data_IF_263774842197
#
_entry.id   IF_263774842197
#
_cell.length_a   1.000
_cell.length_b   1.000
_cell.length_c   1.000
_cell.angle_alpha   90.00
_cell.angle_beta   90.00
_cell.angle_gamma   90.00
#
_symmetry.space_group_name_H-M   'P 1'
#
loop_
_entity.id
_entity.type
_entity.pdbx_description
1 polymer ?
#
# COMPACT_ATOMS: atom_id res chain seq x y z
N UNK A 1 11.99 -44.76 -37.61
CA UNK A 1 11.42 -43.16 -37.74
C UNK A 1 10.71 -43.09 -36.50
N UNK A 2 10.19 -43.90 -35.49
CA UNK A 2 9.62 -43.36 -34.22
C UNK A 2 10.45 -42.74 -33.25
N UNK A 3 11.73 -42.56 -33.35
CA UNK A 3 13.05 -42.08 -32.43
C UNK A 3 12.76 -40.73 -32.81
N UNK A 4 12.77 -40.41 -34.33
CA UNK A 4 13.03 -39.01 -34.54
C UNK A 4 11.72 -38.05 -34.33
N UNK A 5 10.80 -38.48 -34.56
CA UNK A 5 9.33 -37.76 -34.46
C UNK A 5 9.58 -37.44 -33.19
N UNK A 6 9.78 -37.89 -31.96
CA UNK A 6 9.77 -37.95 -30.13
C UNK A 6 10.90 -36.47 -29.94
N UNK A 7 12.11 -36.53 -30.92
CA UNK A 7 13.01 -35.28 -30.54
C UNK A 7 12.37 -34.29 -31.17
N UNK A 8 12.00 -34.10 -32.36
CA UNK A 8 11.71 -33.22 -32.70
C UNK A 8 10.33 -32.39 -32.13
N UNK A 9 8.96 -33.39 -31.30
CA UNK A 9 8.15 -33.17 -30.99
C UNK A 9 8.98 -32.20 -29.30
N UNK A 10 9.89 -32.91 -29.00
CA UNK A 10 10.36 -32.38 -27.52
C UNK A 10 10.71 -31.06 -27.59
N UNK A 11 11.71 -30.89 -28.83
CA UNK A 11 12.53 -29.91 -29.30
C UNK A 11 11.75 -28.64 -29.64
N UNK A 12 10.94 -28.79 -29.87
CA UNK A 12 9.22 -27.71 -30.13
C UNK A 12 9.23 -27.31 -29.32
N UNK A 13 8.68 -28.11 -27.94
CA UNK A 13 8.24 -27.84 -26.41
C UNK A 13 8.99 -27.13 -26.12
N UNK A 14 9.99 -26.96 -25.67
CA UNK A 14 11.30 -26.54 -25.21
C UNK A 14 11.50 -25.21 -25.81
N UNK A 15 11.91 -25.09 -27.42
CA UNK A 15 11.30 -23.52 -27.85
C UNK A 15 10.29 -23.14 -27.59
N UNK A 16 8.95 -23.60 -27.29
CA UNK A 16 7.89 -22.84 -27.02
C UNK A 16 7.38 -22.04 -25.60
N UNK A 17 8.07 -22.84 -24.50
CA UNK A 17 8.44 -22.58 -23.30
C UNK A 17 9.25 -21.76 -23.24
N UNK A 18 10.57 -21.55 -23.51
CA UNK A 18 11.54 -20.42 -23.72
C UNK A 18 11.44 -19.62 -24.34
N UNK A 19 10.45 -19.50 -25.21
CA UNK A 19 9.59 -18.17 -25.74
C UNK A 19 8.37 -17.68 -24.86
N UNK A 20 7.47 -18.66 -24.28
CA UNK A 20 6.51 -17.89 -23.32
C UNK A 20 7.24 -17.46 -22.00
N UNK A 21 8.66 -18.19 -21.83
CA UNK A 21 8.81 -17.22 -20.32
C UNK A 21 9.57 -16.07 -21.01
N UNK A 22 10.34 -16.00 -21.96
CA UNK A 22 10.89 -14.44 -22.34
C UNK A 22 9.74 -13.64 -22.79
N UNK A 23 8.47 -13.67 -23.55
CA UNK A 23 7.55 -13.00 -23.07
C UNK A 23 6.99 -12.58 -21.93
N UNK A 24 6.65 -13.64 -21.13
CA UNK A 24 6.06 -12.92 -19.48
C UNK A 24 6.79 -12.11 -19.01
N UNK A 25 8.74 -12.54 -18.73
CA UNK A 25 9.58 -11.51 -18.62
C UNK A 25 10.01 -9.88 -19.18
N UNK A 26 9.43 -10.24 -20.34
CA UNK A 26 9.29 -8.81 -21.12
C UNK A 26 8.20 -7.93 -20.91
N UNK A 27 6.96 -8.71 -20.67
CA UNK A 27 5.96 -7.94 -20.51
C UNK A 27 6.07 -7.67 -18.59
N UNK A 28 6.32 -8.31 -17.74
CA UNK A 28 6.31 -7.72 -16.46
C UNK A 28 7.72 -6.78 -16.33
N UNK A 29 8.73 -6.49 -17.06
CA UNK A 29 9.83 -5.25 -16.90
C UNK A 29 8.96 -4.39 -17.71
N UNK A 30 8.01 -4.20 -18.44
CA UNK A 30 7.02 -3.48 -19.30
C UNK A 30 6.50 -2.66 -18.02
N UNK A 31 5.94 -3.45 -17.48
CA UNK A 31 4.95 -3.28 -15.88
C UNK A 31 5.49 -2.56 -14.99
N UNK A 32 6.49 -2.94 -15.17
CA UNK A 32 7.49 -2.21 -13.81
C UNK A 32 7.87 -1.02 -14.29
N UNK A 33 8.62 -1.12 -15.76
CA UNK A 33 8.87 1.13 -16.52
C UNK A 33 7.59 1.58 -15.95
N UNK A 34 6.21 0.82 -16.48
CA UNK A 34 4.95 1.78 -15.97
C UNK A 34 5.10 2.12 -15.28
N UNK A 35 4.97 1.75 -13.92
CA UNK A 35 5.01 1.63 -12.33
C UNK A 35 5.84 2.60 -11.83
N UNK A 36 7.15 2.24 -12.52
CA UNK A 36 8.09 3.53 -11.83
C UNK A 36 7.96 5.07 -12.48
N UNK A 37 7.88 5.34 -13.90
CA UNK A 37 7.57 5.93 -14.49
C UNK A 37 6.35 6.47 -14.06
N UNK A 38 5.36 6.40 -12.88
CA UNK A 38 4.07 6.91 -12.66
C UNK A 38 4.60 7.26 -11.42
N UNK A 39 4.88 6.36 -10.20
CA UNK A 39 5.68 6.61 -9.13
C UNK A 39 6.77 8.17 -9.57
N UNK A 40 7.62 8.15 -9.94
CA UNK A 40 8.64 9.30 -10.48
C UNK A 40 8.06 10.45 -10.79
N UNK A 41 6.46 10.61 -11.94
CA UNK A 41 5.64 11.50 -11.89
C UNK A 41 4.93 12.06 -10.78
N UNK A 42 4.58 10.87 -10.14
CA UNK A 42 3.55 11.35 -8.84
C UNK A 42 4.90 12.08 -7.83
N UNK A 43 5.90 11.63 -7.92
CA UNK A 43 7.25 12.60 -6.58
C UNK A 43 7.71 13.55 -7.63
N UNK A 44 7.41 13.70 -8.81
CA UNK A 44 8.33 15.32 -9.66
C UNK A 44 7.28 16.08 -9.01
N UNK A 45 5.99 15.67 -8.69
CA UNK A 45 4.85 16.32 -8.31
C UNK A 45 4.26 17.20 -7.05
N UNK A 46 5.60 16.93 -6.23
CA UNK A 46 5.30 16.97 -4.88
C UNK A 46 6.09 17.70 -4.26
N UNK A 47 6.27 18.99 -3.13
CA UNK A 47 6.99 19.91 -2.64
C UNK A 47 7.53 18.96 -1.77
N UNK A 48 9.07 19.39 -1.13
CA UNK A 48 9.69 18.60 -0.63
C UNK A 48 8.97 18.30 0.59
N UNK A 49 8.33 19.56 1.48
CA UNK A 49 6.67 18.72 2.58
C UNK A 49 6.34 17.48 2.08
N UNK A 50 5.97 17.49 1.16
CA UNK A 50 5.38 16.52 0.72
C UNK A 50 6.02 15.07 0.81
N UNK A 51 6.80 15.20 -0.26
CA UNK A 51 8.47 14.16 -0.26
C UNK A 51 8.29 13.86 1.35
N UNK A 52 8.78 14.45 2.31
CA UNK A 52 9.31 14.19 3.79
C UNK A 52 8.03 13.50 4.52
N UNK A 53 6.73 14.16 4.41
CA UNK A 53 5.36 13.79 5.37
C UNK A 53 5.20 12.24 4.02
N UNK A 54 5.50 11.91 3.26
CA UNK A 54 5.06 10.31 2.34
C UNK A 54 6.11 9.57 3.06
N UNK A 55 7.22 9.95 3.59
CA UNK A 55 8.37 9.29 4.70
C UNK A 55 8.10 9.24 5.72
N UNK A 56 7.00 9.56 6.40
CA UNK A 56 6.79 9.86 8.01
C UNK A 56 5.86 9.13 8.10
N UNK A 57 6.15 8.13 8.68
CA UNK A 57 4.91 7.01 9.58
C UNK A 57 5.26 6.96 11.05
N UNK A 58 3.46 7.71 11.32
CA UNK A 58 3.82 7.43 12.92
C UNK A 58 2.32 6.53 13.59
N UNK A 59 2.74 6.62 14.84
CA UNK A 59 1.60 5.35 15.92
C UNK A 59 0.42 6.07 15.66
N UNK A 60 -0.50 4.76 15.03
CA UNK A 60 -2.04 5.20 15.55
C UNK A 60 -2.67 5.97 16.44
N UNK A 61 -1.84 5.64 17.80
CA UNK A 61 -2.34 6.35 18.78
C UNK A 61 -2.33 7.39 18.76
N UNK A 62 -1.28 8.52 17.92
CA UNK A 62 -1.14 9.66 17.98
C UNK A 62 -2.63 10.21 17.48
N UNK A 63 -3.48 9.67 16.57
CA UNK A 63 -4.80 9.93 16.53
C UNK A 63 -5.82 9.58 17.43
N UNK A 64 -6.20 8.68 18.31
CA UNK A 64 -6.74 8.32 18.91
C UNK A 64 -6.91 9.07 20.16
N UNK A 65 -7.59 9.09 20.65
CA UNK A 65 -8.42 9.83 22.08
C UNK A 65 -7.85 8.38 23.21
N UNK A 66 -7.29 9.07 23.97
CA UNK A 66 -6.41 8.16 25.18
C UNK A 66 -7.95 7.50 26.01
N UNK A 67 -9.17 8.19 26.12
CA UNK A 67 -10.01 7.57 27.44
C UNK A 67 -10.80 6.48 26.81
N UNK A 68 -10.86 6.37 25.34
CA UNK A 68 -11.97 5.73 25.09
C UNK A 68 -11.41 4.89 23.59
N UNK A 69 -10.27 5.12 23.11
CA UNK A 69 -9.95 4.85 22.08
C UNK A 69 -10.64 4.67 20.73
N UNK A 70 -11.56 6.14 21.06
CA UNK A 70 -12.03 6.59 19.46
C UNK A 70 -10.89 7.40 18.74
N UNK A 71 -11.57 7.47 17.60
CA UNK A 71 -10.64 8.58 16.65
C UNK A 71 -10.73 9.75 17.30
N UNK A 72 -9.31 10.62 17.20
CA UNK A 72 -9.49 12.27 17.14
C UNK A 72 -9.49 12.68 15.50
N UNK A 73 -10.43 12.79 15.11
CA UNK A 73 -10.37 13.59 13.75
C UNK A 73 -9.81 14.98 13.54
N UNK A 74 -9.87 15.80 14.82
CA UNK A 74 -8.64 17.24 14.28
C UNK A 74 -7.56 16.54 14.43
N UNK A 75 -6.88 15.45 15.25
CA UNK A 75 -5.56 15.38 14.71
C UNK A 75 -5.03 14.51 13.95
N UNK A 76 -6.35 13.54 13.25
CA UNK A 76 -5.98 13.55 11.60
C UNK A 76 -5.68 14.25 10.89
N UNK A 77 -6.47 15.27 10.63
CA UNK A 77 -6.30 16.39 9.75
C UNK A 77 -5.49 16.99 10.06
N UNK A 78 -4.81 17.61 11.26
CA UNK A 78 -3.57 18.27 11.86
C UNK A 78 -2.48 17.09 11.05
N UNK A 79 -2.41 16.19 11.33
CA UNK A 79 -1.10 14.89 10.41
C UNK A 79 -1.34 14.92 9.30
N UNK A 80 -2.40 14.93 8.59
CA UNK A 80 -2.98 15.11 7.24
C UNK A 80 -1.79 16.05 6.13
N UNK A 81 -2.29 17.64 7.01
CA UNK A 81 -1.64 18.69 6.73
C UNK A 81 -0.58 18.64 6.59
N UNK A 82 0.31 17.70 7.33
CA UNK A 82 1.80 17.66 7.29
C UNK A 82 1.97 16.60 6.33
N UNK A 83 0.89 16.15 5.74
CA UNK A 83 1.15 15.16 4.42
C UNK A 83 1.82 13.64 4.88
N UNK A 84 1.57 13.41 6.51
CA UNK A 84 2.13 11.99 7.02
C UNK A 84 1.33 10.80 6.42
N UNK A 85 2.24 9.98 5.40
CA UNK A 85 1.89 9.15 4.43
C UNK A 85 1.72 7.97 5.49
N UNK A 86 2.19 7.54 6.31
CA UNK A 86 1.68 6.29 7.50
C UNK A 86 1.28 6.37 8.45
N UNK A 87 -0.18 5.31 8.76
CA UNK A 87 -0.44 5.35 10.41
C UNK A 87 0.35 3.68 10.81
N UNK A 88 0.81 2.94 11.55
CA UNK A 88 0.97 1.95 12.23
C UNK A 88 0.79 1.39 13.73
N UNK A 89 0.57 0.42 13.58
CA UNK A 89 0.28 -0.22 15.17
C UNK A 89 -1.16 -0.19 15.19
N UNK A 90 -1.96 -0.76 16.36
CA UNK A 90 -3.07 -0.49 17.04
C UNK A 90 -3.27 0.13 18.33
N UNK A 91 -4.25 0.73 18.82
CA UNK A 91 -4.17 1.13 20.19
C UNK A 91 -4.48 0.35 21.40
N UNK A 92 -4.40 -0.83 20.83
CA UNK A 92 -4.98 -2.28 21.92
C UNK A 92 -3.21 -2.55 22.42
N UNK A 93 -2.96 -2.04 23.16
CA UNK A 93 -1.44 -3.21 23.94
C UNK A 93 -2.07 -3.67 24.85
N UNK A 94 -3.42 -3.53 25.65
CA UNK A 94 -4.06 -4.48 26.75
C UNK A 94 -5.16 -4.43 26.55
N UNK A 95 -5.97 -5.35 27.16
CA UNK A 95 -7.51 -5.24 27.08
C UNK A 95 -8.02 -3.75 28.04
N UNK A 96 -9.07 -3.27 27.50
CA UNK A 96 -9.67 -2.54 27.97
C UNK A 96 -11.48 -2.88 28.11
N UNK A 97 -11.19 -3.19 29.92
CA UNK A 97 -12.46 -3.65 30.01
C UNK A 97 -12.93 -4.85 29.45
N UNK A 98 -14.26 -5.17 28.84
CA UNK A 98 -14.53 -6.52 27.50
C UNK A 98 -13.70 -6.58 26.52
N UNK A 99 -13.54 -5.30 26.16
CA UNK A 99 -13.11 -5.28 24.63
C UNK A 99 -10.87 -5.17 24.59
N UNK A 100 -11.09 -6.59 23.34
CA UNK A 100 -9.56 -7.24 23.50
C UNK A 100 -8.88 -6.41 22.12
N UNK A 101 -9.80 -5.69 21.45
CA UNK A 101 -9.09 -5.21 20.27
C UNK A 101 -10.36 -4.06 19.27
N UNK A 102 -9.66 -4.01 17.84
CA UNK A 102 -11.02 -3.89 17.48
C UNK A 102 -11.51 -4.83 16.35
N UNK A 103 -12.95 -5.29 16.16
CA UNK A 103 -13.74 -6.24 15.25
C UNK A 103 -12.75 -5.96 13.74
N UNK A 104 -12.66 -6.86 13.12
CA UNK A 104 -12.67 -6.28 11.03
C UNK A 104 -13.30 -5.10 10.72
N UNK A 105 -14.46 -5.29 11.16
CA UNK A 105 -15.90 -4.35 10.72
C UNK A 105 -14.91 -2.66 11.46
N UNK A 106 -14.55 -3.22 12.72
CA UNK A 106 -14.57 -1.63 13.66
C UNK A 106 -12.95 -1.21 12.54
N UNK A 107 -12.11 -2.29 12.46
CA UNK A 107 -10.47 -1.48 12.23
C UNK A 107 -10.92 -1.00 10.54
N UNK A 108 -11.76 -1.75 9.57
CA UNK A 108 -12.37 -0.91 8.55
C UNK A 108 -12.70 0.36 8.33
N UNK A 109 -13.24 0.67 9.38
CA UNK A 109 -14.60 1.93 9.82
C UNK A 109 -12.97 2.97 9.97
N UNK A 110 -12.22 2.88 11.05
CA UNK A 110 -11.24 3.52 11.41
C UNK A 110 -10.32 3.66 10.65
N UNK A 111 -9.86 3.03 9.65
CA UNK A 111 -8.70 3.14 8.13
C UNK A 111 -9.61 3.88 7.59
N UNK A 112 -11.07 3.51 7.36
CA UNK A 112 -11.28 4.22 6.01
C UNK A 112 -11.38 5.60 6.29
N UNK A 113 -12.24 6.07 7.46
CA UNK A 113 -11.94 7.52 7.87
C UNK A 113 -11.12 7.80 8.07
N UNK A 114 -9.99 7.79 8.36
CA UNK A 114 -8.22 8.33 8.60
C UNK A 114 -8.08 8.19 6.96
N UNK A 115 -8.74 7.31 5.60
CA UNK A 115 -8.03 7.92 4.60
C UNK A 115 -8.72 8.60 4.04
N UNK A 116 -10.58 8.91 4.17
CA UNK A 116 -11.49 9.73 4.12
C UNK A 116 -10.45 11.39 3.89
N UNK A 117 -10.66 11.68 5.38
CA UNK A 117 -9.80 12.83 6.00
C UNK A 117 -8.80 13.53 5.86
N UNK A 118 -7.74 12.46 5.54
CA UNK A 118 -6.18 12.50 5.04
C UNK A 118 -6.55 12.91 3.29
N UNK A 119 -7.46 12.26 2.46
CA UNK A 119 -7.01 12.64 1.21
C UNK A 119 -8.12 14.00 1.23
N UNK A 120 -8.96 14.20 1.80
CA UNK A 120 -9.47 15.59 1.67
C UNK A 120 -8.62 17.03 2.44
N UNK A 121 -7.51 16.40 2.63
CA UNK A 121 -6.76 18.04 3.54
C UNK A 121 -5.25 17.47 2.90
N UNK A 122 -4.71 16.69 1.83
CA UNK A 122 -3.65 16.52 1.90
C UNK A 122 -3.24 16.54 0.27
N UNK A 123 -4.46 17.02 -0.72
CA UNK A 123 -4.62 16.70 -2.01
C UNK A 123 -4.99 15.89 -2.93
N UNK A 124 -5.68 14.85 -2.45
CA UNK A 124 -5.88 13.34 -2.41
C UNK A 124 -5.17 12.12 -2.66
N UNK A 125 -4.20 12.31 -1.69
CA UNK A 125 -2.85 11.54 -1.94
C UNK A 125 -3.14 10.30 -0.68
N UNK A 126 -3.58 8.95 -0.74
CA UNK A 126 -3.61 7.90 0.00
C UNK A 126 -2.52 8.22 0.79
N UNK A 127 -3.38 7.26 2.12
CA UNK A 127 -2.41 7.31 3.34
C UNK A 127 -2.37 5.64 3.42
N UNK A 128 -1.09 5.06 4.03
CA UNK A 128 -0.78 3.64 4.21
C UNK A 128 -1.46 3.90 5.91
N UNK A 129 -2.58 2.51 6.30
CA UNK A 129 -2.91 2.46 7.43
C UNK A 129 -2.31 0.46 7.85
N UNK A 130 -1.35 0.40 9.31
CA UNK A 130 -0.95 -0.98 8.96
C UNK A 130 -0.68 -1.76 10.24
#
# INVERSE_FOLDING_TARGET
MVKIFRAALSLCVAATMQSLTRTALATNAVEDSVLDARAQAIVDGFTTAQVLGQMTQIDISTVMNPDDNTLNEDWVRLYAQQYVGSYLNTIWDEPKEEKYGWTAPEFRAIVGRIQEISMEENGGHPTKTT
#
